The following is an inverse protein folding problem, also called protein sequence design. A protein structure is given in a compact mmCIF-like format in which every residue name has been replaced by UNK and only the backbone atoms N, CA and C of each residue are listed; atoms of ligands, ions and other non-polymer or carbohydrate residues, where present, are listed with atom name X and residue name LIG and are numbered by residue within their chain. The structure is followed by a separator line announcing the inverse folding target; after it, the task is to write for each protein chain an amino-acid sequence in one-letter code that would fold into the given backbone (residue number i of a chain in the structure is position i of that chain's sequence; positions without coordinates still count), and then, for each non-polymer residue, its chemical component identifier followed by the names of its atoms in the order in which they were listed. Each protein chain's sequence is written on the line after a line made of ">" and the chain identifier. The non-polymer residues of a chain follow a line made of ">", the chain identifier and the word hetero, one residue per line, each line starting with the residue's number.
data_IF_942686133577
#
_entry.id   IF_942686133577
#
_cell.length_a   1.000
_cell.length_b   1.000
_cell.length_c   1.000
_cell.angle_alpha   90.00
_cell.angle_beta   90.00
_cell.angle_gamma   90.00
#
_symmetry.space_group_name_H-M   'P 1'
#
loop_
_entity.id
_entity.type
_entity.pdbx_description
1 polymer ?
#
# COMPACT_ATOMS: atom_id res chain seq x y z
N UNK A 1 6.70 1.94 -10.46
CA UNK A 1 6.65 -0.06 -10.40
C UNK A 1 8.06 0.03 -9.68
N UNK A 2 8.11 -0.43 -8.72
CA UNK A 2 9.24 -1.81 -8.02
C UNK A 2 9.80 -2.38 -9.11
N UNK A 3 11.20 -2.28 -9.02
CA UNK A 3 12.08 -3.42 -10.28
C UNK A 3 12.80 -4.64 -9.12
N UNK A 4 12.27 -4.87 -7.94
CA UNK A 4 12.42 -6.13 -6.80
C UNK A 4 12.14 -5.95 -5.59
N UNK A 5 11.72 -7.63 -5.60
CA UNK A 5 10.56 -7.07 -4.01
C UNK A 5 11.04 -8.43 -3.76
N UNK A 6 11.11 -7.99 -2.29
CA UNK A 6 11.52 -9.31 -1.12
C UNK A 6 9.62 -9.34 -0.33
N UNK A 7 9.79 -10.17 0.22
CA UNK A 7 8.34 -10.19 1.03
C UNK A 7 7.73 -11.49 2.01
N UNK A 8 7.15 -11.36 2.68
CA UNK A 8 7.00 -12.13 4.09
C UNK A 8 5.32 -12.31 3.95
N UNK A 9 4.59 -13.40 3.50
CA UNK A 9 2.97 -13.31 3.42
C UNK A 9 2.51 -14.31 4.37
N UNK A 10 2.17 -13.99 5.68
CA UNK A 10 1.66 -15.61 6.59
C UNK A 10 0.36 -15.95 6.11
N UNK A 11 0.15 -17.17 5.52
CA UNK A 11 -1.68 -17.52 5.62
C UNK A 11 -2.01 -17.80 7.06
N UNK A 12 -3.09 -17.73 7.30
CA UNK A 12 -3.56 -18.45 8.40
C UNK A 12 -2.99 -17.80 9.82
N UNK A 13 -2.40 -17.00 10.16
CA UNK A 13 -1.68 -16.11 11.11
C UNK A 13 -2.66 -15.75 12.33
N UNK A 14 -3.76 -14.78 11.72
CA UNK A 14 -4.61 -14.44 12.76
C UNK A 14 -6.39 -15.51 12.51
N UNK A 15 -6.66 -15.27 11.40
CA UNK A 15 -7.77 -16.05 11.45
C UNK A 15 -7.28 -17.64 10.66
N UNK A 16 -8.48 -18.23 10.91
CA UNK A 16 -8.87 -19.49 10.15
C UNK A 16 -9.24 -19.44 8.68
N UNK A 17 -8.04 -18.86 7.37
CA UNK A 17 -8.35 -18.62 6.46
C UNK A 17 -6.80 -19.43 5.71
N UNK A 18 -7.28 -19.56 3.97
CA UNK A 18 -6.17 -20.14 3.66
C UNK A 18 -5.33 -19.04 2.79
N UNK A 19 -5.57 -17.70 2.95
CA UNK A 19 -5.10 -16.83 2.11
C UNK A 19 -4.31 -16.01 3.59
N UNK A 20 -3.44 -15.03 3.10
CA UNK A 20 -2.23 -14.01 3.69
C UNK A 20 -3.50 -13.23 4.20
N UNK A 21 -2.97 -13.23 5.87
CA UNK A 21 -3.49 -12.01 6.80
C UNK A 21 -2.69 -11.12 7.60
N UNK A 22 -1.19 -11.42 7.16
CA UNK A 22 -0.07 -10.68 7.76
C UNK A 22 0.92 -10.89 6.42
N UNK A 23 1.50 -9.07 5.93
CA UNK A 23 2.28 -9.48 4.96
C UNK A 23 2.95 -7.97 5.40
N UNK A 24 4.55 -8.45 5.31
CA UNK A 24 5.63 -7.27 5.50
C UNK A 24 6.49 -7.41 4.02
N UNK A 25 6.52 -6.37 2.87
CA UNK A 25 7.71 -6.19 2.04
C UNK A 25 8.35 -5.26 1.72
N UNK A 26 9.71 -5.60 1.57
CA UNK A 26 10.90 -4.12 0.88
C UNK A 26 10.67 -3.98 -0.65
N UNK A 27 10.81 -3.02 -1.39
CA UNK A 27 10.47 -2.73 -2.74
C UNK A 27 12.03 -2.22 -3.09
N UNK A 28 12.00 -1.86 -4.22
CA UNK A 28 13.56 -1.06 -4.49
C UNK A 28 12.94 -0.55 -5.80
N UNK A 29 13.39 0.44 -6.47
CA UNK A 29 13.10 1.09 -7.27
C UNK A 29 13.90 2.05 -8.38
N UNK A 30 13.49 1.67 -9.39
CA UNK A 30 14.83 1.99 -10.58
C UNK A 30 16.34 3.36 -10.33
N UNK A 31 15.06 4.47 -9.77
CA UNK A 31 15.69 5.32 -9.44
C UNK A 31 16.72 5.06 -7.68
N UNK A 32 16.53 4.39 -7.44
CA UNK A 32 17.36 4.25 -6.12
C UNK A 32 16.46 4.22 -4.86
N UNK A 33 15.34 4.62 -4.71
CA UNK A 33 14.25 4.74 -4.15
C UNK A 33 13.68 3.21 -3.49
N UNK A 34 13.68 3.13 -2.19
CA UNK A 34 13.37 2.01 -1.67
C UNK A 34 11.85 1.96 -0.67
N UNK A 35 11.28 1.26 -0.42
CA UNK A 35 9.78 1.08 -0.08
C UNK A 35 9.53 0.21 1.12
N UNK A 36 8.93 0.27 2.05
CA UNK A 36 8.52 -0.86 3.13
C UNK A 36 6.86 -0.84 3.31
N UNK A 37 5.90 -2.14 2.75
CA UNK A 37 4.27 -2.04 2.60
C UNK A 37 4.26 -3.46 4.03
N UNK A 38 3.58 -3.05 5.02
CA UNK A 38 3.09 -3.60 5.88
C UNK A 38 1.53 -3.82 5.97
N UNK A 39 0.80 -4.66 5.71
CA UNK A 39 -0.72 -4.71 6.45
C UNK A 39 -0.92 -5.98 7.14
N UNK A 40 -1.58 -5.97 7.63
CA UNK A 40 -2.22 -7.39 8.45
C UNK A 40 -3.91 -7.09 9.14
N UNK A 41 -4.86 -8.16 9.25
CA UNK A 41 -5.54 -8.11 9.42
C UNK A 41 -5.93 -8.29 10.81
N UNK A 42 -4.57 -8.94 11.51
CA UNK A 42 -4.62 -9.19 12.87
C UNK A 42 -4.53 -7.73 13.90
N UNK A 43 -4.08 -6.65 13.37
CA UNK A 43 -3.98 -5.45 14.43
C UNK A 43 -5.22 -4.80 14.23
N UNK A 44 -5.56 -4.43 15.81
CA UNK A 44 -6.47 -3.96 16.47
C UNK A 44 -6.01 -2.67 17.23
N UNK A 45 -6.24 -1.23 17.32
CA UNK A 45 -7.12 -0.52 16.42
C UNK A 45 -6.69 -0.63 14.82
N UNK A 46 -5.61 -1.12 14.61
CA UNK A 46 -5.10 -0.58 12.99
C UNK A 46 -4.39 0.73 13.11
N UNK A 47 -3.47 0.25 11.78
CA UNK A 47 -2.91 2.11 11.18
C UNK A 47 -2.89 2.46 9.48
N UNK A 48 -3.64 3.17 9.69
CA UNK A 48 -3.50 4.00 8.12
C UNK A 48 -2.27 5.16 8.09
N UNK A 49 -1.35 4.41 7.83
CA UNK A 49 -0.39 5.74 7.48
C UNK A 49 0.33 5.39 6.45
N UNK A 50 0.72 6.49 5.79
CA UNK A 50 1.71 6.80 4.77
C UNK A 50 2.74 7.54 4.76
N UNK A 51 4.14 7.73 4.87
CA UNK A 51 5.42 8.12 5.02
C UNK A 51 6.27 7.90 3.57
N UNK A 52 6.18 9.53 3.14
CA UNK A 52 6.98 9.53 1.81
C UNK A 52 8.16 10.58 2.04
N UNK A 53 9.25 10.13 2.02
CA UNK A 53 10.79 10.67 2.34
C UNK A 53 10.95 11.31 1.19
N UNK A 54 11.73 12.03 1.02
CA UNK A 54 12.44 13.13 -0.25
C UNK A 54 13.55 13.76 0.43
N UNK A 55 14.31 14.31 -0.61
CA UNK A 55 15.60 15.23 -0.16
C UNK A 55 15.28 16.72 0.50
N UNK A 56 13.80 16.93 -0.06
CA UNK A 56 13.22 18.27 0.40
C UNK A 56 12.25 18.45 1.63
N UNK A 57 12.45 16.90 2.54
CA UNK A 57 11.60 16.93 3.63
C UNK A 57 10.63 15.09 3.49
N UNK A 58 9.34 15.49 4.18
CA UNK A 58 8.85 14.18 4.75
C UNK A 58 7.06 14.75 4.56
N UNK A 59 6.28 13.89 3.81
CA UNK A 59 5.16 13.96 4.06
C UNK A 59 4.85 12.62 4.89
N UNK A 60 3.44 12.76 5.34
CA UNK A 60 3.41 11.73 7.02
C UNK A 60 1.81 11.92 6.27
N UNK A 61 0.81 11.21 5.70
CA UNK A 61 -0.27 10.85 6.14
C UNK A 61 -0.75 9.95 7.32
N UNK A 62 -1.89 10.17 7.90
CA UNK A 62 -1.72 9.58 8.74
C UNK A 62 -3.31 9.66 8.69
N UNK A 63 -4.39 8.71 8.78
CA UNK A 63 -5.59 8.82 8.40
C UNK A 63 -5.90 10.04 7.53
N UNK A 64 -7.23 10.82 8.04
CA UNK A 64 -7.55 12.12 7.54
C UNK A 64 -6.06 13.46 7.57
N UNK A 65 -5.34 13.64 8.02
CA UNK A 65 -4.49 14.34 8.63
C UNK A 65 -3.07 14.29 7.42
N UNK A 66 -2.02 14.90 6.59
CA UNK A 66 -1.11 15.24 5.71
C UNK A 66 -0.28 16.30 7.06
N UNK A 67 0.64 15.89 7.07
CA UNK A 67 1.79 17.23 7.39
C UNK A 67 3.02 16.33 6.82
N UNK A 68 3.25 17.55 6.14
CA UNK A 68 4.70 18.05 5.60
C UNK A 68 5.76 18.61 6.61
N UNK A 69 6.61 18.06 6.73
CA UNK A 69 7.97 18.32 7.22
C UNK A 69 8.83 18.78 5.89
N UNK A 70 8.98 19.59 5.82
CA UNK A 70 9.86 20.70 4.99
C UNK A 70 11.21 21.14 5.66
N UNK A 71 12.40 20.34 5.06
CA UNK A 71 13.53 20.67 4.92
C UNK A 71 14.08 22.19 4.65
N UNK A 72 14.80 23.05 4.86
CA UNK A 72 15.14 24.55 4.72
C UNK A 72 16.57 24.01 3.34
N UNK A 73 16.68 23.26 3.19
CA UNK A 73 18.16 22.92 2.09
C UNK A 73 17.52 20.99 2.01
N UNK A 74 18.08 21.20 0.69
CA UNK A 74 18.20 19.55 0.60
C UNK A 74 19.19 18.63 1.55
N UNK A 75 18.76 17.57 1.56
CA UNK A 75 19.33 17.22 2.70
C UNK A 75 20.70 16.31 1.90
N UNK A 76 20.73 16.37 1.10
CA UNK A 76 21.91 15.08 0.13
C UNK A 76 22.84 16.50 -0.08
N UNK A 77 22.38 17.51 -0.15
CA UNK A 77 23.71 18.87 -0.06
C UNK A 77 23.83 18.98 1.05
N UNK A 78 23.26 18.92 1.85
CA UNK A 78 23.28 19.78 3.86
C UNK A 78 24.88 18.44 3.82
N UNK A 79 24.47 17.46 3.65
CA UNK A 79 25.30 16.00 4.33
C UNK A 79 26.59 16.05 3.80
N UNK A 80 26.85 17.22 2.22
CA UNK A 80 28.34 17.20 2.15
C UNK A 80 28.90 18.52 2.68
N UNK A 81 28.56 19.30 3.56
CA UNK A 81 28.40 20.52 3.89
C UNK A 81 28.36 20.96 5.37
N UNK A 82 28.08 19.80 6.08
CA UNK A 82 27.48 20.13 7.63
C UNK A 82 28.98 18.94 8.33
N UNK A 83 28.29 19.97 9.61
CA UNK A 83 29.98 19.86 10.47
C UNK A 83 29.52 19.56 11.43
N UNK A 84 29.19 18.94 11.24
CA UNK A 84 28.23 17.89 12.50
C UNK A 84 27.73 16.35 11.73
N UNK A 85 27.86 15.57 12.97
CA UNK A 85 28.05 14.12 12.11
C UNK A 85 26.44 13.30 12.35
N UNK A 86 25.35 14.68 13.05
CA UNK A 86 24.40 13.83 13.75
C UNK A 86 23.85 15.36 13.51
N UNK A 87 23.64 16.21 12.51
CA UNK A 87 22.96 17.61 12.32
C UNK A 87 22.07 17.12 11.25
N UNK A 88 20.54 17.84 11.30
CA UNK A 88 19.61 17.78 10.08
C UNK A 88 19.50 19.14 9.65
N UNK A 89 19.39 19.48 8.39
CA UNK A 89 18.69 20.74 7.94
C UNK A 89 17.60 21.42 8.87
N UNK A 90 17.37 22.45 8.91
CA UNK A 90 15.93 22.79 9.72
C UNK A 90 14.43 22.76 9.57
N UNK A 91 13.67 22.21 9.65
CA UNK A 91 12.60 21.70 9.40
C UNK A 91 11.44 22.43 9.80
N UNK A 92 10.77 22.67 8.76
CA UNK A 92 9.49 23.56 9.06
C UNK A 92 7.82 22.40 8.58
N UNK A 93 7.48 22.53 9.92
CA UNK A 93 6.18 21.35 9.94
C UNK A 93 5.25 22.43 9.73
N UNK A 94 4.11 21.69 8.34
CA UNK A 94 3.29 22.34 8.30
C UNK A 94 1.80 20.98 7.93
N UNK A 95 0.81 21.61 8.54
CA UNK A 95 -0.50 20.89 7.68
C UNK A 95 -1.05 21.06 6.48
N UNK A 96 -1.22 20.14 5.85
CA UNK A 96 -1.57 20.49 4.35
C UNK A 96 -2.96 20.26 4.55
N UNK A 97 -3.58 21.28 4.47
CA UNK A 97 -5.34 21.43 4.18
C UNK A 97 -5.71 21.05 2.99
N UNK A 98 -6.63 20.24 2.88
CA UNK A 98 -7.44 19.37 2.07
C UNK A 98 -8.61 20.73 2.04
N UNK A 99 -9.27 19.95 0.69
CA UNK A 99 -10.77 20.29 0.24
C UNK A 99 -11.71 19.26 1.21
N UNK A 100 -11.43 18.69 1.78
CA UNK A 100 -11.99 17.85 3.19
C UNK A 100 -13.39 16.57 2.40
N UNK A 101 -13.05 16.99 0.78
CA UNK A 101 -14.19 16.02 -0.09
C UNK A 101 -13.53 14.68 -0.45
N UNK A 102 -14.43 13.54 0.09
CA UNK A 102 -13.69 11.78 -0.18
C UNK A 102 -15.08 11.76 -0.25
N UNK A 103 -15.03 11.94 -1.95
CA UNK A 103 -16.55 11.36 -2.37
C UNK A 103 -16.26 9.49 -2.31
N UNK A 104 -15.53 9.16 -1.98
CA UNK A 104 -15.14 7.51 -2.30
C UNK A 104 -15.38 7.12 -3.91
N UNK A 105 -16.21 5.84 -3.59
CA UNK A 105 -16.87 5.07 -4.57
C UNK A 105 -17.83 6.06 -5.50
N UNK A 106 -18.65 6.99 -5.03
CA UNK A 106 -19.29 7.73 -5.74
C UNK A 106 -18.61 8.71 -6.67
N UNK A 107 -17.46 9.17 -6.08
CA UNK A 107 -16.50 10.11 -7.01
C UNK A 107 -16.17 8.80 -8.10
N UNK A 108 -15.55 7.71 -7.98
CA UNK A 108 -15.47 6.92 -8.96
C UNK A 108 -15.92 6.81 -9.99
N UNK A 109 -17.23 6.33 -9.86
CA UNK A 109 -18.31 6.25 -10.93
C UNK A 109 -19.01 7.26 -11.37
N UNK A 110 -19.07 8.48 -10.69
CA UNK A 110 -19.31 9.78 -11.30
C UNK A 110 -18.43 10.23 -12.28
N UNK A 111 -17.11 10.13 -12.15
CA UNK A 111 -15.77 10.35 -13.01
C UNK A 111 -15.69 9.13 -13.92
N UNK A 112 -16.43 8.33 -13.64
CA UNK A 112 -16.43 6.97 -14.98
C UNK A 112 -17.03 7.34 -16.14
N UNK A 113 -18.55 7.98 -15.63
CA UNK A 113 -19.93 7.98 -15.92
C UNK A 113 -19.46 9.45 -17.11
N UNK A 114 -18.60 11.04 -16.79
CA UNK A 114 -18.46 11.48 -17.33
C UNK A 114 -16.91 11.55 -18.52
N UNK A 115 -16.19 10.73 -18.15
CA UNK A 115 -15.59 10.06 -19.79
C UNK A 115 -16.07 9.50 -20.34
N UNK A 116 -17.06 9.03 -19.91
CA UNK A 116 -17.69 7.90 -21.31
C UNK A 116 -18.68 9.27 -22.02
N UNK A 117 -19.41 9.79 -21.45
CA UNK A 117 -20.23 11.12 -21.70
C UNK A 117 -19.33 12.37 -22.39
N UNK A 118 -18.47 12.53 -21.95
CA UNK A 118 -17.97 13.89 -21.98
C UNK A 118 -15.96 13.73 -22.62
N UNK A 119 -15.81 12.39 -22.35
CA UNK A 119 -14.50 12.52 -23.02
C UNK A 119 -12.82 12.89 -21.85
N UNK A 120 -13.73 13.51 -20.95
CA UNK A 120 -12.96 14.21 -19.49
C UNK A 120 -11.92 12.89 -19.22
N UNK A 121 -10.65 12.98 -18.50
CA UNK A 121 -9.82 12.24 -18.00
C UNK A 121 -9.18 11.34 -16.28
N UNK A 122 -9.78 10.30 -16.80
CA UNK A 122 -9.82 9.29 -15.47
C UNK A 122 -8.59 9.92 -14.68
N UNK A 123 -9.43 9.62 -13.56
CA UNK A 123 -7.87 9.77 -12.57
C UNK A 123 -7.08 8.61 -12.26
N UNK A 124 -7.86 7.46 -12.42
CA UNK A 124 -7.02 6.51 -12.66
C UNK A 124 -8.05 5.45 -13.66
N UNK A 125 -6.71 5.09 -14.72
CA UNK A 125 -7.28 4.04 -15.72
C UNK A 125 -7.53 3.00 -15.29
N UNK A 126 -8.35 2.02 -15.56
CA UNK A 126 -8.62 0.82 -15.45
C UNK A 126 -7.46 -0.49 -15.47
N UNK A 127 -6.71 0.44 -16.69
CA UNK A 127 -5.22 -0.67 -17.21
C UNK A 127 -3.77 -0.40 -16.10
N UNK A 128 -4.03 0.55 -15.34
CA UNK A 128 -3.11 0.91 -14.13
C UNK A 128 -3.19 0.07 -12.80
N UNK A 129 -4.78 -0.75 -12.91
CA UNK A 129 -4.72 -2.24 -11.93
C UNK A 129 -3.83 -3.44 -12.34
N UNK A 130 -3.27 -3.63 -13.52
CA UNK A 130 -1.98 -4.46 -13.87
C UNK A 130 -0.83 -4.05 -12.81
N UNK A 131 -0.91 -2.39 -12.42
CA UNK A 131 0.51 -2.42 -11.72
C UNK A 131 0.24 -3.09 -10.04
N UNK A 132 -1.13 -2.51 -9.41
CA UNK A 132 -1.44 -3.41 -8.31
C UNK A 132 -1.28 -4.52 -7.89
N UNK A 133 -1.56 -5.41 -9.03
CA UNK A 133 -1.78 -7.15 -9.48
C UNK A 133 -0.46 -7.59 -9.54
N UNK A 134 0.40 -6.53 -10.30
CA UNK A 134 1.89 -7.15 -10.27
C UNK A 134 2.80 -7.14 -9.26
N UNK A 135 2.39 -6.13 -8.22
CA UNK A 135 3.03 -6.04 -6.97
C UNK A 135 2.88 -7.18 -6.46
N UNK A 136 1.58 -7.28 -5.83
CA UNK A 136 0.86 -8.02 -4.92
C UNK A 136 1.29 -9.83 -5.34
N UNK A 137 0.94 -10.19 -6.69
CA UNK A 137 1.45 -11.36 -7.50
C UNK A 137 3.08 -11.50 -7.29
N UNK A 138 3.87 -10.54 -7.38
CA UNK A 138 5.46 -10.92 -6.86
C UNK A 138 5.66 -10.68 -5.67
N UNK A 139 5.20 -10.18 -4.23
CA UNK A 139 4.94 -10.60 -3.18
C UNK A 139 4.61 -12.08 -2.56
N UNK A 140 3.38 -12.32 -3.19
CA UNK A 140 3.59 -14.01 -2.96
C UNK A 140 4.34 -14.66 -3.79
N UNK A 141 5.16 -14.39 -5.20
CA UNK A 141 6.28 -15.07 -5.44
C UNK A 141 7.49 -15.24 -4.55
N UNK A 142 7.43 -14.05 -3.94
CA UNK A 142 8.63 -13.68 -3.32
C UNK A 142 9.01 -14.72 -1.74
N UNK A 143 7.34 -14.98 -1.36
CA UNK A 143 7.27 -15.47 0.03
C UNK A 143 7.04 -16.99 0.09
N UNK A 144 6.51 -17.44 -1.19
CA UNK A 144 6.37 -18.30 -1.54
C UNK A 144 7.74 -19.04 -1.77
N UNK A 145 9.00 -18.54 -2.59
CA UNK A 145 10.09 -18.80 -3.12
C UNK A 145 11.14 -18.92 -1.75
N UNK A 146 10.94 -17.68 -0.81
CA UNK A 146 11.45 -17.19 0.08
C UNK A 146 12.76 -16.68 -0.47
N UNK A 147 12.60 -16.12 -2.17
CA UNK A 147 13.47 -15.34 -2.41
C UNK A 147 13.19 -13.76 -3.12
N UNK A 148 13.95 -12.98 -3.27
CA UNK A 148 13.48 -11.92 -3.78
C UNK A 148 13.47 -11.98 -5.24
N UNK A 149 12.14 -10.99 -5.80
CA UNK A 149 11.94 -11.56 -6.84
C UNK A 149 11.76 -10.33 -8.07
N UNK A 150 12.30 -9.79 -9.15
CA UNK A 150 12.16 -9.10 -9.83
C UNK A 150 10.99 -8.77 -11.23
N UNK A 151 10.85 -8.07 -11.34
CA UNK A 151 9.63 -7.26 -12.30
C UNK A 151 10.06 -6.91 -13.57
N UNK A 152 9.14 -7.47 -14.40
CA UNK A 152 7.65 -7.76 -14.26
C UNK A 152 8.23 -10.04 -13.69
N UNK A 153 7.36 -10.16 -13.21
CA UNK A 153 7.51 -11.64 -12.42
C UNK A 153 7.39 -12.50 -13.44
N UNK A 154 7.74 -13.73 -13.45
CA UNK A 154 7.82 -14.84 -14.26
C UNK A 154 6.02 -15.38 -14.14
N UNK A 155 5.02 -15.56 -15.11
CA UNK A 155 3.91 -15.28 -15.05
C UNK A 155 3.50 -17.22 -15.04
N UNK A 156 4.49 -17.66 -15.53
CA UNK A 156 4.23 -19.13 -15.38
C UNK A 156 4.63 -19.73 -13.97
N UNK A 157 5.70 -19.68 -13.72
CA UNK A 157 6.62 -19.77 -12.50
C UNK A 157 5.54 -19.35 -11.49
N UNK A 158 4.87 -18.34 -11.39
CA UNK A 158 3.81 -17.62 -10.44
C UNK A 158 2.34 -18.72 -10.60
N UNK A 159 1.77 -18.84 -11.94
CA UNK A 159 0.75 -20.14 -12.07
C UNK A 159 0.72 -20.87 -11.55
N UNK A 160 2.13 -21.64 -11.92
CA UNK A 160 2.51 -23.33 -11.66
C UNK A 160 2.27 -22.99 -9.77
N UNK A 161 2.99 -22.42 -9.26
CA UNK A 161 3.04 -22.08 -7.51
C UNK A 161 1.36 -22.24 -7.14
N UNK A 162 0.49 -21.11 -7.31
CA UNK A 162 -0.41 -21.34 -7.12
C UNK A 162 -1.24 -22.55 -7.19
N UNK A 163 -1.54 -22.64 -8.62
CA UNK A 163 -2.41 -24.00 -8.80
C UNK A 163 -1.62 -25.18 -7.99
N UNK A 164 -0.37 -25.13 -7.06
CA UNK A 164 0.09 -25.84 -6.65
C UNK A 164 -0.54 -26.14 -5.20
N UNK A 165 -0.59 -25.28 -4.37
CA UNK A 165 -1.35 -24.13 -3.20
C UNK A 165 -2.90 -24.63 -3.21
N UNK A 166 -3.49 -24.44 -5.03
CA UNK A 166 -5.05 -24.74 -4.88
C UNK A 166 -5.42 -26.58 -4.83
N UNK A 167 -4.10 -27.29 -4.96
CA UNK A 167 -4.50 -28.81 -5.15
C UNK A 167 -4.87 -29.24 -3.85
N UNK A 168 -4.16 -28.57 -2.67
CA UNK A 168 -4.01 -28.87 -1.21
C UNK A 168 -5.38 -28.23 -0.60
N UNK A 169 -5.65 -27.18 -1.32
CA UNK A 169 -7.17 -25.94 -0.53
C UNK A 169 -7.70 -26.98 -0.45
N UNK A 170 -8.93 -26.60 0.67
CA UNK A 170 -9.59 -27.24 1.98
C UNK A 170 -11.32 -26.47 1.47
N UNK A 171 -12.12 -27.27 1.06
CA UNK A 171 -14.00 -26.34 1.34
C UNK A 171 -13.83 -25.98 2.73
N UNK A 172 -13.94 -24.98 2.92
CA UNK A 172 -14.59 -24.13 4.49
C UNK A 172 -16.13 -24.89 4.26
N UNK A 173 -16.34 -25.34 5.21
CA UNK A 173 -18.24 -25.80 5.52
C UNK A 173 -18.20 -24.02 6.14
N UNK A 174 -20.05 -24.32 5.61
CA UNK A 174 -20.08 -22.74 5.89
C UNK A 174 -21.39 -22.83 6.99
N UNK A 175 -20.50 -22.31 8.30
CA UNK A 175 -21.30 -22.57 9.76
C UNK A 175 -22.40 -21.70 9.91
N UNK A 176 -22.51 -21.04 8.54
CA UNK A 176 -24.36 -20.21 9.10
C UNK A 176 -24.51 -19.21 9.93
N UNK A 177 -23.08 -18.65 10.21
CA UNK A 177 -22.70 -17.63 11.17
C UNK A 177 -23.32 -16.06 9.98
N UNK A 178 -24.79 -15.45 10.43
CA UNK A 178 -25.11 -14.64 10.04
C UNK A 178 -23.64 -13.55 10.30
N UNK A 179 -22.82 -13.01 9.65
CA UNK A 179 -22.23 -11.49 9.52
C UNK A 179 -22.79 -9.80 9.20
N UNK A 180 -22.41 -9.75 10.33
CA UNK A 180 -22.75 -7.90 10.08
C UNK A 180 -22.02 -7.34 9.07
N UNK A 181 -22.32 -6.83 8.36
CA UNK A 181 -21.51 -5.94 7.22
C UNK A 181 -21.17 -4.40 8.37
N UNK A 182 -21.92 -3.87 9.28
CA UNK A 182 -21.60 -2.92 10.07
C UNK A 182 -20.44 -2.76 10.74
N UNK A 183 -19.72 -1.67 10.34
CA UNK A 183 -18.21 -1.44 10.56
C UNK A 183 -17.04 -2.09 9.55
N UNK A 184 -17.68 -2.75 8.36
CA UNK A 184 -16.92 -2.41 7.05
C UNK A 184 -16.56 -1.70 6.39
N UNK A 185 -15.88 -2.18 5.47
CA UNK A 185 -15.15 -1.07 4.27
C UNK A 185 -16.72 0.40 3.99
N UNK A 186 -16.24 1.20 4.42
CA UNK A 186 -17.38 2.35 3.78
C UNK A 186 -18.51 2.74 5.07
N UNK A 187 -18.54 2.27 6.24
CA UNK A 187 -18.89 2.80 7.10
C UNK A 187 -18.13 3.93 7.64
N UNK A 188 -18.74 5.12 7.56
CA UNK A 188 -18.04 6.57 8.14
C UNK A 188 -17.85 6.54 9.68
N UNK A 189 -18.19 5.62 10.35
CA UNK A 189 -18.36 5.67 11.77
C UNK A 189 -17.14 5.25 12.79
N UNK A 190 -16.02 4.66 12.07
CA UNK A 190 -15.19 4.15 12.67
C UNK A 190 -13.49 5.15 12.30
N UNK A 191 -14.24 6.18 10.99
CA UNK A 191 -12.53 6.73 10.78
C UNK A 191 -12.48 8.16 11.56
N UNK A 192 -13.88 8.49 12.06
CA UNK A 192 -13.53 9.74 13.15
C UNK A 192 -13.36 9.57 14.08
N UNK A 193 -12.24 9.88 14.60
CA UNK A 193 -11.67 9.97 15.83
C UNK A 193 -11.66 11.50 16.31
N UNK A 194 -12.71 11.58 17.39
CA UNK A 194 -12.67 13.30 18.10
C UNK A 194 -10.90 13.48 18.59
#
# INVERSE_FOLDING_TARGET
>A
MPVRIHAFCHEAKWHDIEVEDDVTAYMEFQNGATGVFVTTTGDAPGTNRLEVTGTLGKLVCDYNTITFHRLESDEREWCKTAKTGYGIPKVTVEEVKTDGDNPQHVGVMNAFARHIKEGTPLVADGREGINGLMISNAMYLSSWTGETVSLPIDEHKFLNLLNEKRKTSKHKEDKGIEMSIEGSFGSTSQWTRK
#
